data_IF_552377184422
#
_entry.id   IF_552377184422
#
_cell.length_a   1.000
_cell.length_b   1.000
_cell.length_c   1.000
_cell.angle_alpha   90.00
_cell.angle_beta   90.00
_cell.angle_gamma   90.00
#
_symmetry.space_group_name_H-M   'P 1'
#
loop_
_entity.id
_entity.type
_entity.pdbx_description
1 polymer ?
#
# COMPACT_ATOMS: atom_id res chain seq x y z
N UNK A 1 29.47 5.26 -13.14
CA UNK A 1 27.93 5.55 -12.41
C UNK A 1 27.33 4.22 -12.16
N UNK A 2 26.83 3.66 -11.13
CA UNK A 2 26.44 2.58 -10.78
C UNK A 2 24.59 2.30 -11.34
N UNK A 3 24.40 1.26 -11.75
CA UNK A 3 22.71 1.08 -11.89
C UNK A 3 22.28 0.53 -10.58
N UNK A 4 21.49 1.35 -10.18
CA UNK A 4 20.81 0.64 -9.01
C UNK A 4 19.42 -0.22 -9.36
N UNK A 5 19.85 -1.34 -10.43
CA UNK A 5 18.99 -2.73 -10.74
C UNK A 5 19.42 -3.64 -9.58
N UNK A 6 18.06 -2.94 -8.34
CA UNK A 6 17.77 -3.98 -7.40
C UNK A 6 16.07 -3.84 -7.18
N UNK A 7 14.97 -4.99 -7.36
CA UNK A 7 13.34 -4.52 -7.25
C UNK A 7 13.24 -3.65 -8.83
N UNK A 8 13.27 -4.25 -9.74
CA UNK A 8 12.46 -3.16 -10.80
C UNK A 8 11.18 -3.83 -10.74
N UNK A 9 10.14 -3.05 -10.35
CA UNK A 9 8.98 -3.51 -10.46
C UNK A 9 8.43 -2.00 -11.23
N UNK A 10 8.37 -2.01 -12.77
CA UNK A 10 7.58 -0.63 -13.17
C UNK A 10 6.12 -0.60 -12.72
N UNK A 11 5.93 0.79 -12.79
CA UNK A 11 4.43 1.04 -12.56
C UNK A 11 3.39 0.22 -13.15
N UNK A 12 3.74 0.03 -14.52
CA UNK A 12 2.97 -0.90 -14.79
C UNK A 12 2.72 -2.49 -14.84
N UNK A 13 3.69 -2.84 -13.94
CA UNK A 13 4.02 -4.23 -13.64
C UNK A 13 2.95 -4.08 -12.04
N UNK A 14 2.94 -3.28 -11.40
CA UNK A 14 1.85 -2.63 -10.06
C UNK A 14 0.20 -2.75 -10.98
N UNK A 15 0.12 -1.91 -11.88
CA UNK A 15 -0.88 -1.94 -12.53
C UNK A 15 -1.54 -3.69 -13.03
N UNK A 16 -0.41 -3.90 -13.40
CA UNK A 16 -0.53 -5.81 -14.03
C UNK A 16 -0.97 -6.42 -12.73
N UNK A 17 -0.08 -6.28 -11.93
CA UNK A 17 -0.39 -7.19 -10.29
C UNK A 17 -1.53 -6.46 -9.61
N UNK A 18 -1.88 -5.57 -9.69
CA UNK A 18 -3.51 -4.91 -9.19
C UNK A 18 -5.05 -5.44 -10.20
N UNK A 19 -4.20 -5.74 -11.60
CA UNK A 19 -5.03 -6.92 -12.62
C UNK A 19 -5.27 -8.53 -11.75
N UNK A 20 -3.96 -9.12 -11.54
CA UNK A 20 -4.02 -10.76 -11.30
C UNK A 20 -4.47 -10.68 -10.02
N UNK A 21 -3.92 -9.78 -8.95
CA UNK A 21 -4.93 -9.78 -7.53
C UNK A 21 -6.19 -9.62 -7.55
N UNK A 22 -6.93 -8.87 -8.73
CA UNK A 22 -8.46 -8.80 -9.12
C UNK A 22 -9.03 -9.40 -9.44
N UNK A 23 -8.40 -10.18 -10.47
CA UNK A 23 -9.47 -11.19 -11.58
C UNK A 23 -9.84 -12.91 -11.16
N UNK A 24 -9.01 -13.12 -10.09
CA UNK A 24 -9.69 -14.31 -9.73
C UNK A 24 -10.95 -14.86 -9.38
N UNK A 25 -11.67 -14.08 -10.09
CA UNK A 25 -12.88 -14.64 -9.42
C UNK A 25 -13.84 -15.83 -10.76
N UNK A 26 -13.46 -16.86 -10.05
CA UNK A 26 -14.21 -18.03 -10.75
C UNK A 26 -14.35 -18.86 -10.20
N UNK A 27 -15.62 -19.01 -9.14
CA UNK A 27 -16.72 -20.15 -8.26
C UNK A 27 -16.05 -20.84 -7.23
N UNK A 28 -16.82 -20.61 -6.18
CA UNK A 28 -16.42 -21.66 -4.58
C UNK A 28 -15.43 -21.00 -4.15
N UNK A 29 -15.16 -20.36 -2.85
CA UNK A 29 -14.44 -19.86 -1.58
C UNK A 29 -14.47 -18.03 -1.77
N UNK A 30 -15.65 -17.36 -2.35
CA UNK A 30 -15.71 -15.67 -2.85
C UNK A 30 -15.26 -15.24 -1.32
N UNK A 31 -16.79 -15.81 -0.73
CA UNK A 31 -16.85 -15.19 0.65
C UNK A 31 -15.61 -15.13 1.68
N UNK A 32 -14.66 -16.97 2.02
CA UNK A 32 -13.78 -16.97 2.45
C UNK A 32 -12.84 -16.01 2.39
N UNK A 33 -12.37 -16.06 1.32
CA UNK A 33 -10.99 -14.94 0.40
C UNK A 33 -11.52 -13.35 0.89
N UNK A 34 -12.67 -13.10 0.39
CA UNK A 34 -12.68 -11.15 0.71
C UNK A 34 -12.45 -11.02 2.26
N UNK A 35 -13.11 -12.17 3.11
CA UNK A 35 -12.96 -12.35 4.55
C UNK A 35 -11.59 -12.54 5.02
N UNK A 36 -10.92 -13.05 4.49
CA UNK A 36 -8.87 -13.15 4.92
C UNK A 36 -8.77 -11.81 4.33
N UNK A 37 -9.23 -10.93 3.45
CA UNK A 37 -8.39 -10.23 2.68
C UNK A 37 -8.60 -8.96 3.46
N UNK A 38 -10.05 -9.10 4.01
CA UNK A 38 -10.11 -7.76 5.03
C UNK A 38 -9.90 -8.28 6.43
N UNK A 39 -9.77 -9.10 6.72
CA UNK A 39 -8.66 -9.48 8.14
C UNK A 39 -7.34 -9.17 7.60
N UNK A 40 -6.78 -9.39 6.74
CA UNK A 40 -5.47 -8.92 6.77
C UNK A 40 -5.29 -8.08 6.20
N UNK A 41 -6.05 -6.53 5.83
CA UNK A 41 -6.26 -5.59 5.48
C UNK A 41 -6.33 -4.94 6.78
N UNK A 42 -6.79 -4.96 7.41
CA UNK A 42 -7.20 -4.58 9.29
C UNK A 42 -6.25 -5.08 9.51
N UNK A 43 -5.51 -6.00 9.94
CA UNK A 43 -4.33 -6.31 11.07
C UNK A 43 -3.51 -5.97 10.50
N UNK A 44 -3.46 -5.47 8.81
CA UNK A 44 -1.98 -4.78 8.70
C UNK A 44 -2.05 -3.44 8.64
N UNK A 45 -2.97 -2.42 8.53
CA UNK A 45 -3.49 -1.61 8.98
C UNK A 45 -3.57 -0.75 10.32
N UNK A 46 -4.32 -1.90 11.18
CA UNK A 46 -3.86 -1.64 12.99
C UNK A 46 -2.53 -2.00 13.35
N UNK A 47 -1.73 -2.49 12.47
CA UNK A 47 -0.49 -3.18 12.66
C UNK A 47 0.13 -1.58 13.29
N UNK A 48 0.85 -1.28 14.26
CA UNK A 48 2.34 -0.67 14.62
C UNK A 48 2.99 -1.04 13.68
N UNK A 49 3.57 -0.12 12.79
CA UNK A 49 4.93 -0.52 11.79
C UNK A 49 5.83 -1.67 13.09
N UNK A 50 6.22 -2.06 12.52
CA UNK A 50 7.23 -2.88 13.88
C UNK A 50 8.28 -2.42 14.45
N UNK A 51 7.78 -2.12 16.12
CA UNK A 51 8.71 -1.12 16.86
C UNK A 51 8.96 -1.82 17.65
N UNK A 52 9.32 -3.24 17.62
CA UNK A 52 9.62 -4.07 18.80
C UNK A 52 11.03 -4.89 18.16
N UNK A 53 11.90 -4.75 19.30
CA UNK A 53 13.17 -5.42 19.00
C UNK A 53 13.72 -6.46 19.03
N UNK A 54 12.69 -7.69 19.61
CA UNK A 54 12.83 -8.38 20.12
C UNK A 54 13.43 -10.25 19.22
N UNK A 55 12.96 -9.78 18.04
CA UNK A 55 13.31 -11.09 17.53
C UNK A 55 14.27 -10.69 16.40
N UNK A 56 15.53 -10.36 16.78
CA UNK A 56 16.59 -10.33 15.72
C UNK A 56 17.65 -10.90 15.78
N UNK A 57 17.47 -11.66 14.82
CA UNK A 57 18.81 -12.37 14.51
C UNK A 57 18.34 -12.62 12.64
N UNK A 58 17.42 -12.93 12.20
CA UNK A 58 17.51 -12.69 10.74
C UNK A 58 16.62 -11.61 9.70
N UNK A 59 16.87 -10.51 10.40
CA UNK A 59 16.54 -9.19 9.31
C UNK A 59 17.28 -8.73 8.83
N UNK A 60 16.78 -8.61 6.97
CA UNK A 60 18.65 -7.77 6.27
C UNK A 60 18.18 -6.21 6.75
N UNK A 61 19.65 -6.04 6.62
CA UNK A 61 20.37 -4.83 6.75
C UNK A 61 19.16 -3.27 6.09
N UNK A 62 18.43 -3.42 5.27
CA UNK A 62 17.20 -2.95 4.55
C UNK A 62 16.13 -2.75 6.14
N UNK A 63 15.94 -3.26 6.82
CA UNK A 63 15.75 -2.99 8.08
C UNK A 63 15.65 -1.98 9.19
N UNK A 64 17.00 -1.72 8.98
CA UNK A 64 17.90 -1.38 10.16
C UNK A 64 18.07 0.52 9.34
N UNK A 65 17.82 0.79 8.36
CA UNK A 65 17.69 1.87 7.73
C UNK A 65 16.51 2.57 7.64
N UNK A 66 15.15 1.54 7.69
CA UNK A 66 13.49 1.80 7.77
C UNK A 66 13.32 2.06 9.44
N UNK A 67 13.83 1.62 10.08
CA UNK A 67 13.82 1.53 11.97
C UNK A 67 14.52 2.89 11.78
N UNK A 68 15.57 3.66 11.81
CA UNK A 68 16.22 5.20 11.98
C UNK A 68 15.28 6.05 11.74
N UNK A 69 14.28 5.97 10.23
CA UNK A 69 13.42 6.44 9.64
C UNK A 69 12.25 6.40 10.32
N UNK A 70 11.57 5.73 11.13
CA UNK A 70 10.39 5.66 11.41
C UNK A 70 10.11 5.85 12.86
N UNK A 71 11.14 5.65 13.91
CA UNK A 71 10.99 6.55 14.40
C UNK A 71 10.61 7.51 15.24
N UNK A 72 10.68 8.88 14.33
CA UNK A 72 9.58 9.92 14.78
C UNK A 72 7.80 9.42 14.88
N UNK A 73 7.50 8.51 14.26
CA UNK A 73 5.85 8.06 14.13
C UNK A 73 5.53 7.95 15.00
N UNK A 74 5.76 7.32 16.38
CA UNK A 74 5.24 7.26 17.64
C UNK A 74 4.25 6.87 17.76
N UNK A 75 4.68 5.35 18.08
CA UNK A 75 2.76 4.87 18.23
C UNK A 75 2.09 4.35 17.46
N UNK A 76 1.77 5.24 16.53
CA UNK A 76 0.73 5.07 14.91
C UNK A 76 0.98 4.60 14.46
N UNK A 77 -0.32 3.62 13.93
CA UNK A 77 -1.12 2.42 13.64
C UNK A 77 -0.27 2.83 11.96
N UNK A 78 -0.14 2.08 11.13
CA UNK A 78 -0.03 1.99 9.54
C UNK A 78 -0.52 2.52 8.86
N UNK A 79 -2.77 2.63 9.26
CA UNK A 79 -4.27 3.07 9.20
C UNK A 79 -3.71 4.86 8.83
N UNK A 80 -3.43 5.13 10.10
CA UNK A 80 -3.85 6.58 10.88
C UNK A 80 -2.56 7.27 10.67
N UNK A 81 -1.66 7.09 9.85
CA UNK A 81 -0.48 7.91 9.34
C UNK A 81 -0.90 7.53 7.84
N UNK A 82 -1.38 6.59 6.86
CA UNK A 82 -1.94 6.78 5.37
C UNK A 82 -3.56 7.65 5.20
N UNK A 83 -4.13 7.44 5.97
CA UNK A 83 -5.31 8.78 6.26
C UNK A 83 -5.23 9.79 7.01
N UNK A 84 -4.56 9.85 7.62
CA UNK A 84 -4.62 11.45 8.46
C UNK A 84 -3.82 12.43 7.24
N UNK A 85 -4.20 13.72 7.61
CA UNK A 85 -3.59 14.68 6.08
C UNK A 85 -2.65 15.89 6.86
N UNK A 86 -2.47 15.50 7.96
CA UNK A 86 -1.45 15.60 8.96
C UNK A 86 0.35 14.73 8.74
N UNK A 87 -0.17 13.58 8.35
CA UNK A 87 1.18 12.64 7.95
C UNK A 87 2.45 13.31 7.20
N UNK A 88 3.48 12.97 7.57
CA UNK A 88 4.41 13.83 6.94
C UNK A 88 4.99 13.26 5.85
N UNK A 89 5.35 13.65 4.04
CA UNK A 89 5.39 12.70 3.31
C UNK A 89 6.32 12.12 2.85
N UNK A 90 7.55 12.56 3.82
CA UNK A 90 8.43 11.86 4.01
C UNK A 90 7.77 10.23 4.42
N UNK A 91 7.46 10.45 5.55
CA UNK A 91 6.51 8.70 5.79
C UNK A 91 5.86 8.12 4.83
N UNK A 92 4.68 9.48 4.32
CA UNK A 92 3.76 8.71 2.98
C UNK A 92 4.78 7.71 2.12
N UNK A 93 5.97 8.51 1.63
CA UNK A 93 7.26 7.79 0.71
C UNK A 93 7.64 6.54 1.24
N UNK A 94 8.01 6.37 2.32
CA UNK A 94 8.41 5.60 2.89
C UNK A 94 7.06 4.21 3.01
N UNK A 95 6.19 4.29 3.35
CA UNK A 95 5.21 3.74 3.35
C UNK A 95 4.37 3.23 1.69
N UNK A 96 4.87 3.76 0.74
CA UNK A 96 4.80 3.41 -0.31
C UNK A 96 5.62 2.85 -0.82
N UNK A 97 6.90 2.91 -0.72
CA UNK A 97 8.09 1.91 -1.27
C UNK A 97 7.97 0.56 -0.36
N UNK A 98 7.56 0.68 1.16
CA UNK A 98 7.16 -0.57 1.47
C UNK A 98 6.22 -1.66 1.20
N UNK A 99 5.11 -1.06 1.15
CA UNK A 99 4.16 -1.87 0.09
C UNK A 99 4.45 -1.90 -1.26
N UNK A 100 4.86 -1.29 -1.85
CA UNK A 100 5.70 -1.89 -3.59
C UNK A 100 6.46 -3.40 -3.11
N UNK A 101 7.68 -2.94 -1.99
CA UNK A 101 8.27 -4.22 -1.82
C UNK A 101 7.25 -5.10 -0.87
N UNK A 102 6.73 -4.92 -0.56
CA UNK A 102 5.44 -6.43 -0.05
C UNK A 102 5.21 -6.81 -1.54
N UNK A 103 4.34 -6.23 -2.12
CA UNK A 103 3.55 -7.00 -3.58
C UNK A 103 4.52 -7.44 -4.27
N UNK A 104 5.95 -7.31 -4.29
CA UNK A 104 6.47 -7.81 -5.07
C UNK A 104 7.21 -8.87 -4.62
N UNK A 105 6.98 -9.30 -3.57
CA UNK A 105 7.72 -10.56 -2.65
C UNK A 105 6.73 -11.61 -3.01
N UNK A 106 7.07 -13.27 -3.03
CA UNK A 106 6.41 -14.20 -3.90
C UNK A 106 5.40 -15.10 -2.56
N UNK A 107 4.14 -13.92 -2.05
CA UNK A 107 3.19 -14.10 -1.00
C UNK A 107 1.99 -14.72 -1.98
N UNK A 108 1.28 -14.98 -1.13
CA UNK A 108 -0.23 -14.72 -1.12
C UNK A 108 -1.25 -14.25 -1.85
N UNK A 109 -1.69 -14.43 -2.62
CA UNK A 109 -2.97 -13.29 -3.34
C UNK A 109 -3.43 -11.97 -2.79
N UNK A 110 -4.15 -12.84 -1.61
CA UNK A 110 -4.46 -11.80 0.07
C UNK A 110 -3.56 -10.38 0.31
N UNK A 111 -2.40 -11.62 0.17
CA UNK A 111 -1.26 -10.47 0.71
C UNK A 111 -1.07 -9.74 -0.18
N UNK A 112 -0.79 -9.62 -1.70
CA UNK A 112 -0.80 -8.88 -2.70
C UNK A 112 -1.67 -7.69 -2.73
N UNK A 113 -2.83 -8.57 -2.96
CA UNK A 113 -4.14 -7.59 -2.88
C UNK A 113 -3.61 -6.22 -1.51
N UNK A 114 -3.79 -7.09 -0.36
CA UNK A 114 -3.69 -6.04 0.32
C UNK A 114 -2.36 -5.15 0.59
N UNK A 115 -0.97 -5.38 0.07
CA UNK A 115 -0.28 -4.26 -0.25
C UNK A 115 -0.11 -3.40 -1.64
N UNK A 116 -0.84 -3.89 -2.53
CA UNK A 116 -1.26 -3.30 -3.20
C UNK A 116 -2.29 -1.81 -3.25
N UNK A 117 -3.62 -2.22 -1.99
CA UNK A 117 -4.40 -1.22 -1.58
C UNK A 117 -3.61 -0.36 -1.27
N UNK A 118 -2.26 -0.94 0.16
CA UNK A 118 -1.56 0.07 0.94
C UNK A 118 -0.57 0.80 -0.13
N UNK A 119 -0.30 0.78 -1.53
CA UNK A 119 0.59 1.27 -1.57
C UNK A 119 -0.44 2.36 -2.60
N UNK A 120 -1.47 1.92 -3.35
CA UNK A 120 -1.99 3.04 -3.80
C UNK A 120 -2.70 3.79 -2.58
N UNK A 121 -3.52 3.81 -1.33
CA UNK A 121 -3.50 4.91 -0.11
C UNK A 121 -2.43 5.84 -0.02
N UNK A 122 -0.69 5.19 -0.09
CA UNK A 122 -0.08 6.19 -0.07
C UNK A 122 -0.08 7.36 -0.89
N UNK A 123 -0.05 6.97 -2.01
CA UNK A 123 -0.20 7.76 -3.45
C UNK A 123 -1.48 8.66 -3.30
N UNK A 124 -2.73 8.11 -3.04
CA UNK A 124 -3.81 8.58 -2.76
C UNK A 124 -3.79 10.06 -1.56
N UNK A 125 -3.14 9.64 -0.49
CA UNK A 125 -2.93 10.82 0.84
C UNK A 125 -1.70 11.68 0.38
N UNK A 126 -1.10 11.56 -0.58
CA UNK A 126 0.00 12.32 -1.39
C UNK A 126 -0.56 13.21 -2.07
N UNK A 127 -1.37 12.75 -2.85
CA UNK A 127 -2.46 13.81 -4.00
C UNK A 127 -3.46 14.38 -3.02
N UNK A 128 -4.26 13.74 -2.23
CA UNK A 128 -4.97 14.83 -1.59
C UNK A 128 -4.34 15.52 -0.39
N UNK A 129 -3.73 15.63 -0.07
CA UNK A 129 -3.47 16.20 1.66
C UNK A 129 -1.93 16.84 1.36
N UNK A 130 -1.13 16.31 0.09
CA UNK A 130 0.07 17.15 -0.21
C UNK A 130 0.68 17.54 -1.66
N UNK A 131 -0.86 17.57 -2.35
CA UNK A 131 -0.59 18.36 -3.73
C UNK A 131 0.66 17.60 -4.65
N UNK A 132 0.84 16.41 -4.19
CA UNK A 132 2.48 15.69 -5.21
C UNK A 132 1.86 14.35 -5.46
N UNK A 133 2.06 14.57 -6.64
CA UNK A 133 2.05 12.97 -7.50
C UNK A 133 3.66 11.92 -7.17
N UNK A 134 3.01 11.45 -6.23
CA UNK A 134 4.64 10.54 -5.84
C UNK A 134 4.69 9.23 -6.64
N UNK A 135 4.25 9.15 -8.08
CA UNK A 135 4.66 8.08 -8.34
C UNK A 135 4.62 8.54 -10.37
N UNK A 136 5.14 7.61 -11.36
CA UNK A 136 5.01 7.66 -12.92
C UNK A 136 4.02 7.14 -13.07
N UNK A 137 2.97 6.79 -12.74
CA UNK A 137 1.22 6.31 -13.46
C UNK A 137 1.00 7.84 -13.74
N UNK A 138 0.44 7.42 -15.17
CA UNK A 138 -0.38 8.55 -15.58
C UNK A 138 -1.74 8.97 -14.54
N UNK A 139 -2.30 9.60 -14.69
CA UNK A 139 -3.44 10.24 -13.86
C UNK A 139 -4.68 9.06 -13.92
N UNK A 140 -4.84 9.01 -15.62
CA UNK A 140 -5.99 8.17 -15.85
C UNK A 140 -5.23 6.45 -15.28
N UNK A 141 -4.41 6.26 -15.10
CA UNK A 141 -3.92 4.98 -14.49
C UNK A 141 -4.17 5.11 -13.32
N UNK A 142 -3.90 6.35 -12.28
CA UNK A 142 -4.64 6.11 -10.96
C UNK A 142 -6.04 6.28 -10.96
N UNK A 143 -6.82 6.78 -11.73
CA UNK A 143 -8.22 7.09 -11.64
C UNK A 143 -8.79 5.63 -12.22
N UNK A 144 -8.59 4.90 -12.92
CA UNK A 144 -8.44 3.54 -13.15
C UNK A 144 -8.58 2.37 -11.99
N UNK A 145 -7.08 2.49 -11.23
CA UNK A 145 -6.37 1.92 -10.27
C UNK A 145 -7.79 2.17 -8.86
N UNK A 146 -7.66 3.47 -9.09
CA UNK A 146 -8.51 3.84 -7.33
C UNK A 146 -10.47 3.22 -7.52
N UNK A 147 -10.64 3.45 -8.75
CA UNK A 147 -11.83 3.12 -8.91
C UNK A 147 -12.08 1.92 -8.71
N UNK A 148 -11.11 0.46 -9.53
CA UNK A 148 -11.04 -0.79 -9.16
C UNK A 148 -11.01 -1.25 -7.88
N UNK A 149 -10.16 -0.54 -7.23
CA UNK A 149 -9.79 -0.65 -5.55
C UNK A 149 -11.28 -0.26 -4.77
N UNK A 150 -11.73 0.84 -5.23
CA UNK A 150 -12.96 1.16 -4.48
C UNK A 150 -14.35 0.48 -3.78
N UNK A 151 -14.34 -0.47 -5.31
CA UNK A 151 -15.67 -1.12 -5.50
C UNK A 151 -15.34 -2.83 -4.72
N UNK A 152 -13.72 -2.98 -4.28
CA UNK A 152 -13.70 -4.51 -3.57
C UNK A 152 -14.60 -4.60 -2.38
N UNK A 153 -15.09 -5.25 -1.93
CA UNK A 153 -15.94 -5.65 -1.26
C UNK A 153 -14.96 -5.78 0.48
N UNK A 154 -13.78 -5.99 0.40
CA UNK A 154 -12.88 -6.08 1.29
C UNK A 154 -12.32 -5.26 1.96
N UNK A 155 -12.14 -3.98 1.22
CA UNK A 155 -11.77 -2.62 1.47
C UNK A 155 -12.61 -2.11 2.75
N UNK A 156 -11.62 -1.51 3.30
CA UNK A 156 -11.69 -0.31 4.40
C UNK A 156 -12.61 0.72 3.67
N UNK A 157 -13.82 1.34 4.90
CA UNK A 157 -14.20 2.69 4.62
C UNK A 157 -13.39 3.89 4.68
N UNK A 158 -12.58 3.94 5.58
CA UNK A 158 -11.34 4.86 5.66
C UNK A 158 -10.50 5.13 4.45
N UNK A 159 -10.25 3.80 3.84
CA UNK A 159 -9.42 3.59 2.35
C UNK A 159 -10.13 3.84 1.26
N UNK A 160 -11.19 3.53 1.24
CA UNK A 160 -12.54 3.93 0.11
C UNK A 160 -13.19 5.40 0.38
N UNK A 161 -13.12 6.62 1.47
CA UNK A 161 -13.04 7.84 1.74
C UNK A 161 -11.64 8.81 0.40
N UNK A 162 -10.96 8.02 1.49
CA UNK A 162 -9.31 8.71 0.41
C UNK A 162 -9.08 8.30 -0.87
N UNK A 163 -9.65 6.90 -1.49
CA UNK A 163 -9.69 6.64 -2.89
C UNK A 163 -10.60 7.80 -3.62
N UNK A 164 -11.74 7.82 -3.19
CA UNK A 164 -12.81 8.62 -3.60
C UNK A 164 -12.04 9.91 -3.56
N UNK A 165 -11.66 10.96 -2.56
CA UNK A 165 -10.72 12.24 -2.37
C UNK A 165 -10.23 12.19 -3.69
N UNK A 166 -8.88 11.39 -4.15
CA UNK A 166 -8.04 11.15 -5.02
C UNK A 166 -8.66 11.40 -6.48
N UNK A 167 -9.34 10.16 -6.48
CA UNK A 167 -10.12 10.22 -7.98
C UNK A 167 -10.64 11.40 -8.57
N UNK A 168 -11.09 12.60 -7.43
CA UNK A 168 -11.53 13.74 -8.11
C UNK A 168 -10.33 14.40 -8.52
N UNK A 169 -9.41 14.39 -8.40
CA UNK A 169 -7.67 14.90 -8.41
C UNK A 169 -7.05 14.38 -9.50
N UNK A 170 -7.45 13.14 -10.08
CA UNK A 170 -7.08 12.72 -11.22
C UNK A 170 -7.51 13.33 -12.63
N UNK A 171 -6.70 14.47 -12.68
CA UNK A 171 -6.76 15.30 -14.40
C UNK A 171 -5.79 15.38 -14.52
#
# INVERSE_FOLDING_TARGET
MSKDSTLGLNPESLARLLGIALYSDSGEGKDDSAHTTAQLLKARLAGTLPLDTTVVEELPAILGQLRKDLMPLGGRTLGEVVTDSKSDLGAIKKIRRYAKKMASRKRTEADRAVAVAIYYAAIANALVFHDVKVTTHSYESLEASFAKLINKPWMSAELNRLYIRALKLCQ
#
